data_IF_799942011478
#
_entry.id   IF_799942011478
#
_cell.length_a   1.000
_cell.length_b   1.000
_cell.length_c   1.000
_cell.angle_alpha   90.00
_cell.angle_beta   90.00
_cell.angle_gamma   90.00
#
_symmetry.space_group_name_H-M   'P 1'
#
loop_
_entity.id
_entity.type
_entity.pdbx_description
1 polymer ?
#
# COMPACT_ATOMS: atom_id res chain seq x y z
N UNK A 1 27.82 19.99 1.19
CA UNK A 1 26.51 20.73 0.91
C UNK A 1 25.62 19.41 1.53
N UNK A 2 24.66 19.73 3.00
CA UNK A 2 23.88 18.58 3.43
C UNK A 2 22.61 19.15 2.52
N UNK A 3 21.81 17.61 2.42
CA UNK A 3 20.84 17.67 1.46
C UNK A 3 19.84 17.87 2.21
N UNK A 4 18.57 18.60 2.82
CA UNK A 4 17.77 18.32 2.98
C UNK A 4 16.45 17.50 2.73
N UNK A 5 15.92 16.92 3.41
CA UNK A 5 14.60 16.50 2.91
C UNK A 5 13.59 17.20 2.91
N UNK A 6 13.14 17.27 1.49
CA UNK A 6 11.55 17.63 1.54
C UNK A 6 10.40 17.04 1.70
N UNK A 7 9.29 17.03 1.91
CA UNK A 7 8.40 16.41 1.84
C UNK A 7 7.75 16.82 0.26
N UNK A 8 7.28 15.13 -0.59
CA UNK A 8 7.09 15.54 -1.48
C UNK A 8 5.75 16.03 -1.51
N UNK A 9 4.59 14.54 -1.08
CA UNK A 9 2.99 14.28 -0.89
C UNK A 9 3.28 13.66 0.55
N UNK A 10 2.07 14.00 0.86
CA UNK A 10 1.14 13.28 2.08
C UNK A 10 -0.43 12.11 1.33
N UNK A 11 -0.27 11.31 1.64
CA UNK A 11 -1.50 10.20 1.84
C UNK A 11 -2.04 9.95 2.96
N UNK A 12 -3.38 10.56 3.34
CA UNK A 12 -4.48 9.94 4.54
C UNK A 12 -5.22 8.97 4.06
N UNK A 13 -4.59 8.07 5.22
CA UNK A 13 -5.70 6.64 5.45
C UNK A 13 -7.03 6.89 5.61
N UNK A 14 -7.86 6.02 5.18
CA UNK A 14 -9.58 5.81 5.17
C UNK A 14 -9.81 6.23 6.21
N UNK A 15 -9.21 5.37 7.05
CA UNK A 15 -9.50 5.33 8.72
C UNK A 15 -8.32 6.48 9.73
N UNK A 16 -8.96 7.37 10.28
CA UNK A 16 -8.03 8.42 10.35
C UNK A 16 -6.73 7.51 11.94
N UNK A 17 -7.89 6.69 12.79
CA UNK A 17 -7.35 5.82 13.49
C UNK A 17 -5.92 4.95 13.35
N UNK A 18 -6.21 4.58 12.13
CA UNK A 18 -5.28 3.51 11.25
C UNK A 18 -3.81 4.26 11.39
N UNK A 19 -2.94 2.95 11.49
CA UNK A 19 -1.55 3.18 11.57
C UNK A 19 -0.83 2.59 10.36
N UNK A 20 -0.14 2.89 10.07
CA UNK A 20 0.92 2.45 8.78
C UNK A 20 2.07 1.76 9.57
N UNK A 21 2.15 0.42 9.70
CA UNK A 21 3.25 0.02 10.66
C UNK A 21 3.94 -0.97 9.81
N UNK A 22 3.69 -0.77 8.39
CA UNK A 22 4.46 -1.64 7.30
C UNK A 22 5.44 -1.14 6.82
N UNK A 23 6.68 -1.65 6.27
CA UNK A 23 7.66 -1.52 5.16
C UNK A 23 6.58 -0.96 3.89
N UNK A 24 6.71 -0.04 3.77
CA UNK A 24 6.47 0.45 2.30
C UNK A 24 7.13 -0.34 1.02
N UNK A 25 6.62 -1.04 0.01
CA UNK A 25 7.15 -1.51 -1.12
C UNK A 25 6.80 -0.60 -2.51
N UNK A 26 7.99 -0.46 -3.42
CA UNK A 26 7.69 0.15 -4.52
C UNK A 26 8.33 -0.49 -5.61
N UNK A 27 7.30 -0.18 -6.59
CA UNK A 27 7.24 -0.75 -7.63
C UNK A 27 6.45 -0.66 -8.81
N UNK A 28 6.96 -0.55 -9.99
CA UNK A 28 6.27 -0.29 -10.93
C UNK A 28 5.34 0.74 -11.48
N UNK A 29 6.17 1.79 -10.83
CA UNK A 29 5.82 3.14 -10.30
C UNK A 29 4.56 3.68 -9.48
N UNK A 30 4.51 2.79 -8.59
CA UNK A 30 3.65 2.62 -7.73
C UNK A 30 4.25 2.42 -6.20
N UNK A 31 3.76 3.41 -5.05
CA UNK A 31 3.82 2.54 -3.68
C UNK A 31 2.84 1.71 -3.21
N UNK A 32 3.15 0.78 -2.59
CA UNK A 32 2.26 -0.11 -2.18
C UNK A 32 2.53 0.10 -0.19
N UNK A 33 1.42 0.20 0.23
CA UNK A 33 1.09 0.17 1.75
C UNK A 33 0.08 -0.63 2.57
N UNK A 34 0.13 -1.50 3.02
CA UNK A 34 -0.38 -2.09 3.79
C UNK A 34 -0.62 -1.74 5.50
N UNK A 35 -2.27 -1.40 5.62
CA UNK A 35 -2.65 -0.44 6.66
C UNK A 35 -3.04 -1.38 7.88
N UNK A 36 -3.35 -0.78 9.17
CA UNK A 36 -4.19 -1.78 10.83
C UNK A 36 -5.77 -1.47 9.77
N UNK A 37 -5.99 -0.75 8.95
CA UNK A 37 -7.31 -0.67 8.61
C UNK A 37 -8.13 -2.12 7.99
N UNK A 38 -7.07 -2.72 7.52
CA UNK A 38 -7.44 -3.99 7.06
C UNK A 38 -7.27 -3.07 5.22
N UNK A 39 -6.75 -2.93 5.18
CA UNK A 39 -6.69 -2.30 3.56
C UNK A 39 -5.32 -2.68 2.97
N UNK A 40 -5.18 -2.50 1.59
CA UNK A 40 -3.77 -2.35 1.03
C UNK A 40 -4.18 -1.12 -0.02
N UNK A 41 -3.28 -0.41 -0.08
CA UNK A 41 -3.17 0.49 -1.41
C UNK A 41 -2.34 0.71 -1.76
N UNK A 42 -2.16 1.02 -3.29
CA UNK A 42 -1.64 1.27 -4.24
C UNK A 42 -1.48 2.66 -4.58
N UNK A 43 -0.12 4.01 -4.33
CA UNK A 43 -0.25 4.87 -4.41
C UNK A 43 0.57 4.89 -5.98
N UNK A 44 0.26 6.08 -7.00
CA UNK A 44 1.51 6.71 -7.57
C UNK A 44 2.65 7.00 -7.34
N UNK A 45 3.55 6.46 -7.54
CA UNK A 45 4.96 6.96 -6.50
C UNK A 45 5.18 8.43 -6.89
N UNK A 46 5.25 9.45 -8.00
CA UNK A 46 5.14 11.11 -7.99
C UNK A 46 4.44 11.76 -7.57
N UNK A 47 2.93 11.32 -7.43
CA UNK A 47 1.72 11.92 -7.19
C UNK A 47 1.71 12.06 -5.38
N UNK A 48 1.48 10.62 -5.14
CA UNK A 48 0.90 10.23 -4.18
C UNK A 48 -0.76 9.24 -4.16
N UNK A 49 -1.23 10.04 -5.50
CA UNK A 49 -2.70 10.00 -5.89
C UNK A 49 -2.90 8.21 -6.04
N UNK A 50 -4.61 7.78 -5.10
CA UNK A 50 -4.46 6.40 -5.02
C UNK A 50 -5.24 5.96 -6.11
N UNK A 51 -4.38 5.01 -7.00
CA UNK A 51 -4.87 4.19 -7.89
C UNK A 51 -5.88 3.49 -8.14
N UNK A 52 -5.57 2.35 -6.50
CA UNK A 52 -6.43 1.14 -6.34
C UNK A 52 -6.68 0.97 -4.42
N UNK A 53 -7.51 -0.15 -4.27
CA UNK A 53 -7.30 -0.20 -2.63
C UNK A 53 -7.92 -1.38 -3.18
N UNK A 54 -7.65 -2.18 -1.83
CA UNK A 54 -8.25 -4.14 -1.51
C UNK A 54 -8.36 -4.06 -0.36
N UNK A 55 -9.58 -4.33 0.21
CA UNK A 55 -10.25 -4.66 1.58
C UNK A 55 -9.55 -6.21 1.80
N UNK A 56 -8.52 -6.46 2.85
CA UNK A 56 -8.35 -7.75 3.37
C UNK A 56 -8.79 -8.20 4.81
N UNK A 57 -9.22 -9.06 5.04
CA UNK A 57 -9.91 -10.47 6.17
C UNK A 57 -9.58 -9.90 7.56
N UNK A 58 -8.22 -9.42 7.99
CA UNK A 58 -7.95 -9.43 8.97
C UNK A 58 -6.60 -8.22 8.77
N UNK A 59 -6.39 -7.70 9.98
CA UNK A 59 -5.00 -6.63 10.03
C UNK A 59 -3.71 -7.47 8.94
N UNK A 60 -3.25 -6.42 8.69
CA UNK A 60 -1.90 -6.40 8.10
C UNK A 60 -0.56 -5.77 8.71
N UNK A 61 -0.04 -6.61 9.26
CA UNK A 61 1.38 -6.27 9.95
C UNK A 61 2.77 -6.53 9.35
N UNK A 62 2.31 -6.72 8.38
CA UNK A 62 3.71 -7.56 7.29
C UNK A 62 3.96 -6.01 6.51
N UNK A 63 5.02 -6.30 5.71
CA UNK A 63 5.18 -5.81 4.89
C UNK A 63 5.29 -6.55 2.98
N UNK A 64 4.48 -5.39 2.35
CA UNK A 64 3.87 -6.33 1.07
C UNK A 64 5.43 -6.18 0.09
N UNK A 65 5.13 -7.89 -0.59
CA UNK A 65 6.24 -8.07 -1.18
C UNK A 65 5.73 -7.77 -2.87
N UNK A 66 6.27 -7.50 -3.69
CA UNK A 66 5.92 -7.25 -5.21
C UNK A 66 6.68 -8.21 -6.00
N UNK A 67 6.07 -9.32 -6.83
CA UNK A 67 6.47 -9.85 -8.07
C UNK A 67 5.29 -10.04 -9.18
N UNK A 68 6.05 -9.74 -10.42
CA UNK A 68 5.22 -10.16 -11.61
C UNK A 68 4.13 -8.86 -11.59
N UNK A 69 3.55 -7.83 -10.81
CA UNK A 69 3.05 -7.11 -10.79
C UNK A 69 1.62 -7.25 -9.41
N UNK A 70 2.07 -8.60 -8.71
CA UNK A 70 1.47 -9.15 -7.96
C UNK A 70 1.92 -8.56 -6.48
N UNK A 71 0.96 -8.03 -5.74
CA UNK A 71 1.31 -7.51 -4.30
C UNK A 71 0.83 -9.05 -3.67
N UNK A 72 1.76 -9.51 -2.46
CA UNK A 72 1.95 -10.35 -1.40
C UNK A 72 1.31 -9.76 -0.33
N UNK A 73 0.48 -9.83 0.36
CA UNK A 73 0.70 -9.37 1.75
C UNK A 73 0.27 -10.13 2.76
N UNK A 74 0.67 -10.53 4.32
CA UNK A 74 0.64 -11.91 4.86
C UNK A 74 -0.22 -11.30 6.01
N UNK A 75 -1.04 -11.62 6.59
CA UNK A 75 -1.62 -11.38 7.69
C UNK A 75 -1.50 -12.44 8.95
N UNK A 76 -1.26 -12.64 10.18
CA UNK A 76 -1.27 -13.31 11.51
C UNK A 76 -2.40 -14.62 11.05
N UNK A 77 -3.35 -14.74 9.93
CA UNK A 77 -4.10 -15.92 9.87
C UNK A 77 -4.38 -16.06 8.17
N UNK A 78 -4.00 -15.64 7.34
CA UNK A 78 -3.56 -16.06 5.95
C UNK A 78 -2.94 -15.19 5.28
N UNK A 79 -2.52 -15.51 4.05
CA UNK A 79 -1.65 -14.96 2.92
C UNK A 79 -2.88 -14.48 2.08
N UNK A 80 -2.66 -13.05 1.53
CA UNK A 80 -3.93 -12.66 0.35
C UNK A 80 -2.72 -12.02 -0.55
N UNK A 81 -3.70 -12.02 -1.72
CA UNK A 81 -2.86 -11.90 -3.20
C UNK A 81 -3.95 -10.27 -3.20
N UNK A 82 -3.00 -9.53 -3.64
CA UNK A 82 -3.67 -8.39 -4.60
C UNK A 82 -3.55 -7.93 -5.77
N UNK A 83 -4.17 -8.04 -6.72
CA UNK A 83 -4.37 -7.51 -8.39
C UNK A 83 -4.79 -6.22 -8.42
N UNK A 84 -4.37 -5.25 -9.50
CA UNK A 84 -5.36 -4.35 -9.97
C UNK A 84 -6.16 -4.96 -11.17
N UNK A 85 -7.64 -4.88 -10.64
CA UNK A 85 -8.66 -5.46 -11.72
C UNK A 85 -8.73 -4.25 -12.15
N UNK A 86 -8.61 -4.39 -13.52
CA UNK A 86 -9.46 -3.48 -14.30
C UNK A 86 -10.77 -3.72 -14.61
N UNK A 87 -11.63 -2.67 -13.37
CA UNK A 87 -13.52 -2.40 -13.09
C UNK A 87 -13.47 -1.75 -15.28
N UNK A 88 -13.86 -3.10 -15.73
CA UNK A 88 -14.40 -2.72 -17.39
C UNK A 88 -15.87 -2.31 -16.67
N UNK A 89 -16.22 -1.26 -17.61
CA UNK A 89 -17.50 -0.33 -17.91
C UNK A 89 -18.35 -1.49 -18.09
#
# INVERSE_FOLDING_TARGET
MTQMGVQKWRFALSNPAGYVNSTLAIANGMVYACSFDKMVYALDVQTGVKKWEFATANIINSSPAVADGIVYVKSNDACCIARPEVQQQ
#
